data_IF_355933248856
#
_entry.id   IF_355933248856
#
_cell.length_a   1.000
_cell.length_b   1.000
_cell.length_c   1.000
_cell.angle_alpha   90.00
_cell.angle_beta   90.00
_cell.angle_gamma   90.00
#
_symmetry.space_group_name_H-M   'P 1'
#
loop_
_entity.id
_entity.type
_entity.pdbx_description
1 polymer ?
#
# COMPACT_ATOMS: atom_id res chain seq x y z
N UNK A 1 -15.67 8.11 22.98
CA UNK A 1 -17.02 7.98 22.06
C UNK A 1 -18.21 8.00 22.01
N UNK A 2 -18.65 7.16 23.64
CA UNK A 2 -20.42 7.52 23.36
C UNK A 2 -21.00 8.98 23.79
N UNK A 3 -20.16 10.21 24.07
CA UNK A 3 -20.24 11.48 24.27
C UNK A 3 -20.47 12.11 22.97
N UNK A 4 -19.49 11.87 21.81
CA UNK A 4 -19.61 12.17 20.38
C UNK A 4 -20.75 11.93 19.98
N UNK A 5 -21.52 10.52 19.88
CA UNK A 5 -22.22 9.95 19.01
C UNK A 5 -23.51 10.48 19.89
N UNK A 6 -23.69 11.38 20.77
CA UNK A 6 -24.53 11.65 21.66
C UNK A 6 -24.69 13.28 21.39
N UNK A 7 -23.83 13.86 21.19
CA UNK A 7 -23.79 15.21 20.64
C UNK A 7 -23.67 15.34 19.05
N UNK A 8 -23.50 14.09 18.60
CA UNK A 8 -23.76 14.20 16.73
C UNK A 8 -25.35 14.27 16.85
N UNK A 9 -26.18 13.56 17.56
CA UNK A 9 -27.27 13.36 17.47
C UNK A 9 -28.37 14.03 17.78
N UNK A 10 -27.76 15.32 18.56
CA UNK A 10 -28.39 16.51 19.47
C UNK A 10 -28.00 17.77 18.18
N UNK A 11 -26.98 17.41 17.40
CA UNK A 11 -26.62 18.53 16.65
C UNK A 11 -27.90 18.77 15.87
N UNK A 12 -27.34 20.20 15.29
CA UNK A 12 -28.65 21.12 14.06
C UNK A 12 -28.55 20.21 13.32
N UNK A 13 -27.39 19.75 12.75
CA UNK A 13 -26.90 18.82 11.13
C UNK A 13 -27.70 17.55 10.91
N UNK A 14 -27.72 16.96 12.43
CA UNK A 14 -28.55 15.71 12.35
C UNK A 14 -29.37 15.88 12.17
N UNK A 15 -30.11 16.87 12.90
CA UNK A 15 -31.84 16.91 13.02
C UNK A 15 -32.66 17.74 11.66
N UNK A 16 -31.29 18.59 10.60
CA UNK A 16 -31.55 19.00 9.45
C UNK A 16 -31.71 17.94 8.07
N UNK A 17 -30.83 17.14 8.65
CA UNK A 17 -30.61 16.32 7.69
C UNK A 17 -31.72 15.24 7.69
N UNK A 18 -32.65 14.90 8.44
CA UNK A 18 -33.55 13.75 9.10
C UNK A 18 -34.65 14.21 8.95
N UNK A 19 -34.87 16.13 8.63
CA UNK A 19 -35.77 17.15 8.22
C UNK A 19 -36.45 17.21 6.71
N UNK A 20 -34.97 17.16 6.16
CA UNK A 20 -34.64 16.80 4.64
C UNK A 20 -34.69 15.76 3.78
N UNK A 21 -34.29 14.53 4.78
CA UNK A 21 -34.66 13.49 4.26
C UNK A 21 -35.74 13.36 3.05
N UNK A 22 -35.36 12.66 1.94
CA UNK A 22 -36.66 12.79 0.95
C UNK A 22 -36.94 11.49 0.98
N UNK A 23 -38.09 11.29 0.17
CA UNK A 23 -38.72 10.07 0.33
C UNK A 23 -38.45 8.63 -0.44
N UNK A 24 -36.91 8.55 -0.98
CA UNK A 24 -35.95 7.66 -1.45
C UNK A 24 -34.40 7.75 -0.42
N UNK A 25 -34.59 8.59 0.55
CA UNK A 25 -33.47 8.15 1.31
C UNK A 25 -33.99 6.85 2.23
N UNK A 26 -32.31 5.89 2.59
CA UNK A 26 -32.36 4.71 2.98
C UNK A 26 -31.61 5.15 4.32
N UNK A 27 -32.86 5.12 5.64
CA UNK A 27 -32.28 4.83 7.13
C UNK A 27 -31.87 3.80 7.30
N UNK A 28 -30.49 3.42 7.50
CA UNK A 28 -29.73 2.49 7.96
C UNK A 28 -29.81 2.21 9.52
N UNK A 29 -30.30 1.39 10.12
CA UNK A 29 -29.92 1.14 11.83
C UNK A 29 -28.90 0.49 12.01
N UNK A 30 -27.52 0.79 12.40
CA UNK A 30 -26.71 0.46 12.92
C UNK A 30 -26.45 -0.76 13.79
N UNK A 31 -27.66 -0.72 14.73
CA UNK A 31 -27.85 -2.04 15.59
C UNK A 31 -26.70 -2.07 16.97
N UNK A 32 -25.88 -1.04 16.86
CA UNK A 32 -25.03 -0.77 17.94
C UNK A 32 -23.58 -1.52 16.99
N UNK A 33 -23.46 -1.55 15.83
CA UNK A 33 -22.29 -2.15 15.03
C UNK A 33 -21.44 -0.43 14.99
N UNK A 34 -20.21 -1.17 14.45
CA UNK A 34 -19.30 0.28 14.48
C UNK A 34 -19.26 0.57 13.37
N UNK A 35 -19.48 2.04 12.77
CA UNK A 35 -19.14 2.71 11.19
C UNK A 35 -17.68 2.96 11.73
N UNK A 36 -17.09 2.97 10.49
CA UNK A 36 -15.61 3.35 10.52
C UNK A 36 -15.33 3.91 9.17
N UNK A 37 -14.20 4.58 8.72
CA UNK A 37 -13.46 4.89 7.34
C UNK A 37 -13.45 3.90 6.50
N UNK A 38 -13.29 3.93 5.22
CA UNK A 38 -13.13 2.70 4.54
C UNK A 38 -11.61 2.71 4.85
N UNK A 39 -10.98 1.26 4.39
CA UNK A 39 -9.99 0.72 4.44
C UNK A 39 -9.16 0.97 3.71
N UNK A 40 -7.75 1.22 3.89
CA UNK A 40 -6.62 1.94 2.76
C UNK A 40 -5.20 0.99 2.90
N UNK A 41 -5.46 0.53 1.86
CA UNK A 41 -4.11 -0.49 1.33
C UNK A 41 -2.61 0.43 0.49
N UNK A 42 -2.43 0.93 1.39
CA UNK A 42 -1.13 2.22 0.62
C UNK A 42 0.51 2.09 0.01
N UNK A 43 -0.09 0.43 0.30
CA UNK A 43 1.55 -0.07 -0.19
C UNK A 43 0.98 -1.45 -0.54
N UNK A 44 1.13 -1.58 -1.72
CA UNK A 44 0.76 -3.01 -2.91
C UNK A 44 1.68 -3.10 -4.06
N UNK A 45 2.29 -4.31 -4.33
CA UNK A 45 2.48 -4.71 -5.81
C UNK A 45 1.31 -5.68 -6.25
N UNK A 46 0.04 -5.53 -6.44
CA UNK A 46 -0.68 -6.01 -6.86
C UNK A 46 -0.89 -6.84 -8.05
N UNK A 47 -0.48 -6.14 -9.12
CA UNK A 47 -0.40 -6.25 -10.38
C UNK A 47 1.32 -7.34 -10.77
N UNK A 48 1.01 -8.82 -10.89
CA UNK A 48 1.92 -9.72 -11.31
C UNK A 48 1.15 -10.92 -11.72
N UNK A 49 2.30 -11.41 -12.64
CA UNK A 49 1.78 -12.83 -13.17
C UNK A 49 2.10 -13.92 -12.75
N UNK A 50 1.78 -15.10 -12.71
CA UNK A 50 2.69 -16.13 -12.06
C UNK A 50 1.78 -15.88 -10.06
N UNK A 51 3.04 -16.82 -9.66
CA UNK A 51 3.52 -17.17 -8.55
C UNK A 51 4.45 -17.62 -7.87
N UNK A 52 5.28 -17.52 -6.26
CA UNK A 52 6.25 -18.01 -6.00
C UNK A 52 5.94 -19.05 -5.09
N UNK A 53 5.12 -20.04 -5.12
CA UNK A 53 4.24 -20.79 -4.51
C UNK A 53 6.11 -22.23 -3.97
N UNK A 54 6.59 -22.38 -5.26
CA UNK A 54 7.50 -23.49 -5.43
C UNK A 54 8.67 -22.86 -5.06
N UNK A 55 8.98 -21.83 -4.57
CA UNK A 55 9.99 -20.89 -4.63
C UNK A 55 9.77 -21.42 -2.45
N UNK A 56 8.28 -20.80 -2.29
CA UNK A 56 8.12 -20.94 -0.99
C UNK A 56 8.48 -22.13 -0.30
N UNK A 57 8.01 -23.37 -1.21
CA UNK A 57 8.36 -24.64 -0.32
C UNK A 57 9.79 -25.46 -0.60
N UNK A 58 10.85 -24.70 -1.33
CA UNK A 58 12.24 -24.84 -1.77
C UNK A 58 12.96 -24.41 -1.03
N UNK A 59 12.42 -23.13 -0.51
CA UNK A 59 13.36 -22.44 1.22
C UNK A 59 12.93 -23.42 2.21
N UNK A 60 11.63 -23.70 2.46
CA UNK A 60 11.19 -24.53 3.65
C UNK A 60 11.83 -26.03 4.21
N UNK A 61 12.31 -26.60 2.24
CA UNK A 61 13.64 -27.75 2.38
C UNK A 61 14.78 -27.43 2.44
N UNK A 62 14.98 -25.94 2.46
CA UNK A 62 16.43 -25.40 3.05
C UNK A 62 17.30 -24.99 1.84
N UNK A 63 16.32 -25.08 0.66
CA UNK A 63 17.44 -24.74 -0.34
C UNK A 63 17.71 -23.09 -0.24
N UNK A 64 19.15 -22.84 -1.07
CA UNK A 64 19.57 -20.79 -0.35
C UNK A 64 18.46 -20.71 -1.13
N UNK A 65 18.63 -19.07 -1.03
CA UNK A 65 18.31 -18.51 -2.03
C UNK A 65 19.01 -18.01 -3.32
N UNK A 66 20.51 -18.17 -3.18
CA UNK A 66 21.46 -17.95 -4.11
C UNK A 66 20.77 -19.23 -5.55
N UNK A 67 21.06 -20.27 -4.65
CA UNK A 67 20.05 -21.65 -5.61
C UNK A 67 19.05 -21.57 -6.35
N UNK A 68 17.97 -20.51 -6.00
CA UNK A 68 16.77 -20.37 -6.23
C UNK A 68 17.14 -19.41 -7.71
N UNK A 69 17.84 -18.27 -7.06
CA UNK A 69 17.82 -17.14 -8.02
C UNK A 69 19.16 -17.64 -9.13
N UNK A 70 20.61 -18.60 -9.24
CA UNK A 70 20.42 -19.26 -10.41
C UNK A 70 19.94 -20.13 -11.07
N UNK A 71 18.70 -20.86 -10.81
CA UNK A 71 17.66 -21.34 -11.37
C UNK A 71 16.78 -20.52 -11.97
N UNK A 72 16.95 -19.28 -12.08
CA UNK A 72 15.96 -18.77 -12.70
C UNK A 72 14.55 -17.81 -11.79
N UNK A 73 14.50 -18.26 -10.52
CA UNK A 73 13.99 -17.89 -9.61
C UNK A 73 13.82 -16.45 -9.05
N UNK A 74 13.13 -16.54 -7.89
CA UNK A 74 13.28 -14.63 -7.30
C UNK A 74 12.39 -13.83 -7.97
N UNK A 75 12.94 -12.26 -8.23
CA UNK A 75 11.99 -11.76 -9.02
C UNK A 75 11.91 -11.51 -10.47
N UNK A 76 13.01 -12.65 -10.88
CA UNK A 76 13.30 -12.21 -12.11
C UNK A 76 12.07 -13.75 -12.49
N UNK A 77 11.83 -14.72 -12.00
CA UNK A 77 10.80 -15.25 -12.37
C UNK A 77 9.14 -14.56 -12.36
N UNK A 78 8.95 -13.83 -11.22
CA UNK A 78 7.77 -12.73 -11.59
C UNK A 78 8.09 -11.98 -12.47
N UNK A 79 9.09 -11.12 -12.99
CA UNK A 79 9.35 -10.43 -14.00
C UNK A 79 8.82 -11.36 -15.81
N UNK A 80 9.56 -12.41 -15.96
CA UNK A 80 9.52 -13.30 -16.89
C UNK A 80 7.38 -13.38 -16.92
N UNK A 81 7.06 -14.12 -15.75
CA UNK A 81 5.47 -14.62 -15.96
C UNK A 81 5.02 -12.91 -16.36
N UNK A 82 5.35 -11.67 -16.02
CA UNK A 82 4.49 -10.31 -15.72
C UNK A 82 4.93 -10.13 -17.29
N UNK A 83 5.91 -10.10 -17.64
CA UNK A 83 6.00 -10.17 -19.09
C UNK A 83 5.40 -10.91 -20.03
N UNK A 84 5.38 -11.96 -19.89
CA UNK A 84 4.67 -12.62 -21.08
C UNK A 84 3.24 -13.12 -20.78
N UNK A 85 2.12 -12.41 -19.64
CA UNK A 85 1.39 -12.82 -19.46
C UNK A 85 0.39 -11.36 -20.01
N UNK A 86 -0.47 -11.62 -20.79
CA UNK A 86 -1.02 -10.48 -21.21
C UNK A 86 -2.00 -9.59 -20.47
N UNK A 87 -2.75 -8.48 -21.26
CA UNK A 87 -3.44 -7.54 -20.51
C UNK A 87 -4.75 -8.61 -19.47
N UNK A 88 -5.25 -9.22 -20.38
CA UNK A 88 -6.58 -10.32 -19.69
C UNK A 88 -5.79 -11.02 -18.68
N UNK A 89 -4.97 -11.60 -19.03
CA UNK A 89 -4.34 -12.65 -17.82
C UNK A 89 -4.21 -12.29 -16.86
N UNK A 90 -3.33 -10.86 -16.72
CA UNK A 90 -2.71 -10.00 -15.59
C UNK A 90 -4.46 -9.30 -14.74
N UNK A 91 -4.77 -8.60 -15.70
CA UNK A 91 -5.94 -8.28 -14.93
C UNK A 91 -7.02 -9.51 -14.34
N UNK A 92 -6.68 -10.34 -14.92
CA UNK A 92 -8.05 -11.94 -13.78
C UNK A 92 -6.53 -11.99 -13.05
N UNK A 93 -5.56 -12.30 -12.55
CA UNK A 93 -5.17 -13.15 -11.87
C UNK A 93 -4.78 -11.46 -10.57
N UNK A 94 -5.01 -10.44 -11.08
CA UNK A 94 -4.85 -9.31 -9.78
C UNK A 94 -6.06 -8.78 -9.19
N UNK A 95 -7.66 -9.32 -9.86
CA UNK A 95 -8.77 -9.06 -10.17
C UNK A 95 -9.12 -10.23 -8.41
N UNK A 96 -8.62 -11.29 -8.88
CA UNK A 96 -8.88 -12.12 -7.47
C UNK A 96 -8.12 -11.73 -6.22
N UNK A 97 -6.93 -10.96 -6.32
CA UNK A 97 -6.25 -10.48 -5.39
C UNK A 97 -6.73 -9.51 -4.58
N UNK A 98 -7.23 -8.85 -5.74
CA UNK A 98 -8.04 -7.37 -5.20
C UNK A 98 -9.44 -7.75 -4.70
N UNK A 99 -9.92 -8.77 -4.87
CA UNK A 99 -11.11 -8.90 -4.32
C UNK A 99 -11.54 -9.47 -2.98
N UNK A 100 -10.08 -10.26 -2.44
CA UNK A 100 -9.61 -10.49 -0.96
C UNK A 100 -9.66 -9.41 -0.73
N UNK A 101 -8.81 -8.13 -0.91
CA UNK A 101 -9.08 -6.76 0.02
C UNK A 101 -10.24 -6.13 0.19
N UNK A 102 -10.78 -6.31 -0.96
CA UNK A 102 -12.43 -5.44 -1.10
C UNK A 102 -13.18 -6.30 -0.10
N UNK A 103 -12.99 -7.33 -0.07
CA UNK A 103 -14.35 -8.79 1.36
C UNK A 103 -14.04 -7.91 2.47
N UNK A 104 -12.94 -7.42 2.28
CA UNK A 104 -12.52 -6.90 3.79
C UNK A 104 -12.65 -5.25 4.18
N UNK A 105 -13.22 -4.83 3.35
CA UNK A 105 -13.75 -3.08 3.31
C UNK A 105 -12.48 -2.43 2.99
N UNK A 106 -11.48 -2.66 2.06
CA UNK A 106 -10.88 -1.63 1.25
C UNK A 106 -11.70 -0.46 0.10
N UNK A 107 -11.57 -0.03 0.23
CA UNK A 107 -12.15 1.31 -0.31
C UNK A 107 -11.29 1.95 -1.32
N UNK A 108 -10.16 2.31 -0.80
CA UNK A 108 -8.32 3.01 -1.40
C UNK A 108 -7.42 2.12 -1.60
N UNK A 109 -6.52 1.84 -2.52
CA UNK A 109 -5.77 0.91 -2.57
C UNK A 109 -4.44 1.39 -3.56
N UNK A 110 -3.42 1.80 -3.26
CA UNK A 110 -2.21 1.63 -3.59
C UNK A 110 -2.14 0.62 -4.63
N UNK A 111 -1.69 0.72 -6.07
CA UNK A 111 -0.45 -0.51 -6.76
C UNK A 111 0.23 -0.11 -7.43
N UNK A 112 1.38 -0.27 -7.29
CA UNK A 112 2.66 -0.23 -7.68
C UNK A 112 2.84 -1.13 -8.87
N UNK A 113 3.34 -0.43 -10.65
CA UNK A 113 4.53 -1.21 -11.32
C UNK A 113 5.60 -2.28 -10.98
N UNK A 114 6.84 -2.86 -11.52
CA UNK A 114 8.21 -2.75 -11.27
C UNK A 114 8.41 -4.68 -11.71
N UNK A 115 7.27 -4.94 -11.89
CA UNK A 115 7.65 -6.51 -12.44
C UNK A 115 7.40 -6.47 -13.65
N UNK A 116 7.36 -5.08 -14.66
CA UNK A 116 7.84 -4.94 -16.43
C UNK A 116 9.50 -5.07 -16.34
N UNK A 117 9.97 -4.10 -15.70
CA UNK A 117 11.06 -3.47 -16.12
C UNK A 117 11.81 -2.71 -17.67
N UNK A 118 10.59 -2.97 -18.29
CA UNK A 118 10.41 -2.04 -19.53
C UNK A 118 9.06 -1.64 -19.89
N UNK A 119 9.38 -0.30 -20.84
CA UNK A 119 8.21 0.75 -20.94
C UNK A 119 7.25 -0.27 -21.37
N UNK A 120 6.98 -0.81 -22.01
CA UNK A 120 5.62 -1.55 -22.86
C UNK A 120 4.85 -2.27 -21.22
N UNK A 121 5.99 -3.18 -20.43
CA UNK A 121 5.34 -4.01 -19.61
C UNK A 121 4.80 -2.94 -18.25
N UNK A 122 5.44 -2.08 -17.49
CA UNK A 122 5.50 -1.44 -17.20
C UNK A 122 3.76 -0.60 -17.25
N UNK A 123 4.02 0.39 -18.51
CA UNK A 123 2.50 0.49 -19.32
C UNK A 123 0.96 -0.34 -18.84
N UNK A 124 1.47 -1.58 -19.45
CA UNK A 124 0.57 -3.01 -18.81
C UNK A 124 0.24 -2.87 -17.75
N UNK A 125 0.66 -2.92 -16.54
CA UNK A 125 0.85 -3.15 -15.44
C UNK A 125 -0.37 -2.00 -14.53
N UNK A 126 0.40 -0.81 -15.22
CA UNK A 126 -0.47 0.63 -14.64
C UNK A 126 -1.60 0.45 -15.32
N UNK A 127 -2.07 0.55 -16.46
CA UNK A 127 -3.02 -0.04 -17.22
C UNK A 127 -4.03 -0.80 -16.60
N UNK A 128 -3.87 -2.03 -16.07
CA UNK A 128 -4.40 -2.55 -15.40
C UNK A 128 -4.76 -2.06 -14.50
N UNK A 129 -4.03 -1.73 -13.15
CA UNK A 129 -4.26 -1.33 -11.90
C UNK A 129 -5.74 0.05 -12.15
N UNK A 130 -5.45 0.86 -13.57
CA UNK A 130 -6.69 2.13 -13.67
C UNK A 130 -7.51 1.06 -13.67
N UNK A 131 -7.87 0.37 -14.81
CA UNK A 131 -8.91 -0.24 -15.10
C UNK A 131 -9.49 -1.24 -14.37
N UNK A 132 -8.58 -1.64 -13.32
CA UNK A 132 -9.12 -2.44 -11.94
C UNK A 132 -10.36 -1.28 -10.85
N UNK A 133 -9.98 -0.16 -11.03
CA UNK A 133 -9.96 1.15 -9.88
C UNK A 133 -11.61 1.47 -10.67
N UNK A 134 -11.45 1.49 -12.58
CA UNK A 134 -13.12 1.73 -13.03
C UNK A 134 -14.27 0.57 -12.56
N UNK A 135 -14.00 -0.53 -12.74
CA UNK A 135 -14.81 -1.92 -12.96
C UNK A 135 -14.70 -1.68 -11.64
N UNK A 136 -14.49 -1.57 -10.73
CA UNK A 136 -15.09 -1.97 -8.99
C UNK A 136 -15.18 -0.68 -8.05
N UNK A 137 -15.49 0.50 -8.82
CA UNK A 137 -15.52 2.07 -8.10
C UNK A 137 -14.94 1.99 -7.34
N UNK A 138 -13.49 2.34 -7.10
CA UNK A 138 -12.66 2.08 -6.15
C UNK A 138 -11.69 2.81 -6.28
N UNK A 139 -10.99 3.86 -5.34
CA UNK A 139 -9.71 4.72 -5.72
C UNK A 139 -8.65 3.91 -5.79
N UNK A 140 -8.06 4.16 -7.02
CA UNK A 140 -6.56 3.36 -7.28
C UNK A 140 -5.82 4.27 -7.14
N UNK A 141 -4.35 4.55 -6.32
CA UNK A 141 -3.34 5.30 -6.66
C UNK A 141 -2.66 4.24 -7.10
N UNK A 142 -2.13 4.54 -8.55
CA UNK A 142 -0.97 3.80 -9.10
C UNK A 142 0.06 4.61 -8.97
N UNK A 143 1.77 3.58 -8.83
CA UNK A 143 2.65 4.18 -8.54
C UNK A 143 4.12 3.48 -9.72
N UNK A 144 4.66 4.70 -10.10
CA UNK A 144 5.41 4.10 -11.32
C UNK A 144 6.65 3.28 -10.17
N UNK A 145 7.08 2.32 -10.71
CA UNK A 145 8.18 1.59 -9.51
C UNK A 145 9.40 0.74 -10.52
N UNK A 146 9.45 1.36 -11.91
CA UNK A 146 10.54 0.74 -12.87
C UNK A 146 11.80 0.51 -12.15
N UNK A 147 12.38 1.41 -11.23
CA UNK A 147 13.13 1.66 -10.68
C UNK A 147 13.47 0.45 -9.37
N UNK A 148 12.98 -0.81 -9.55
CA UNK A 148 12.60 -1.87 -8.41
C UNK A 148 13.41 -2.53 -8.43
N UNK A 149 14.34 -3.43 -9.72
CA UNK A 149 15.45 -4.64 -9.59
C UNK A 149 16.41 -4.02 -11.04
N UNK A 150 17.07 -4.48 -11.08
CA UNK A 150 17.92 -4.59 -12.09
C UNK A 150 17.78 -5.52 -13.35
N UNK A 151 17.08 -5.36 -14.40
CA UNK A 151 16.62 -6.46 -15.50
C UNK A 151 17.63 -6.84 -15.99
N UNK A 152 17.98 -8.49 -16.74
CA UNK A 152 18.64 -9.33 -16.81
C UNK A 152 19.55 -8.74 -17.49
N UNK A 153 18.61 -8.12 -18.86
CA UNK A 153 19.47 -7.45 -20.10
C UNK A 153 20.65 -6.29 -20.03
N UNK A 154 20.71 -5.49 -18.43
CA UNK A 154 21.43 -4.87 -18.33
C UNK A 154 22.19 -5.44 -17.32
N UNK A 155 22.64 -6.25 -16.71
CA UNK A 155 23.29 -7.24 -15.97
C UNK A 155 24.81 -7.21 -16.12
N UNK A 156 24.69 -7.48 -17.96
CA UNK A 156 26.29 -7.84 -18.03
C UNK A 156 26.81 -6.26 -18.95
N UNK A 157 25.90 -5.58 -18.52
CA UNK A 157 26.68 -3.99 -19.36
C UNK A 157 28.11 -3.52 -18.04
N UNK A 158 28.69 -2.92 -18.60
CA UNK A 158 29.65 -2.32 -17.71
C UNK A 158 29.16 -0.87 -16.87
N UNK A 159 28.14 -0.42 -17.27
CA UNK A 159 27.38 0.93 -16.53
C UNK A 159 25.93 0.45 -16.26
N UNK A 160 25.58 -0.55 -16.43
CA UNK A 160 24.43 -1.37 -16.71
C UNK A 160 23.21 -0.51 -16.13
N UNK A 161 23.61 -0.42 -14.74
CA UNK A 161 22.48 -0.16 -13.31
C UNK A 161 22.35 1.29 -13.67
N UNK A 162 23.27 2.05 -14.48
CA UNK A 162 22.82 3.86 -14.48
C UNK A 162 22.52 4.05 -15.46
N UNK A 163 22.76 3.19 -16.88
CA UNK A 163 21.88 2.93 -18.33
C UNK A 163 20.64 2.49 -18.23
N UNK A 164 20.42 1.49 -17.01
CA UNK A 164 18.88 1.48 -16.64
C UNK A 164 18.28 2.43 -16.05
N UNK A 165 18.68 3.08 -15.02
CA UNK A 165 18.05 4.75 -14.57
C UNK A 165 18.02 5.45 -15.25
N UNK A 166 19.13 5.50 -16.66
CA UNK A 166 18.48 6.39 -17.51
C UNK A 166 17.31 6.29 -18.55
N UNK A 167 16.97 4.96 -19.03
CA UNK A 167 15.69 4.17 -19.65
C UNK A 167 14.56 4.82 -18.18
N UNK A 168 14.77 4.56 -17.50
CA UNK A 168 13.56 4.70 -16.40
C UNK A 168 13.15 5.95 -16.02
N UNK A 169 13.98 7.10 -16.20
CA UNK A 169 13.86 8.31 -16.06
C UNK A 169 13.20 8.90 -17.70
N UNK A 170 13.81 8.42 -18.88
CA UNK A 170 12.76 8.11 -20.10
C UNK A 170 11.74 8.03 -20.29
N UNK A 171 11.26 6.61 -19.48
CA UNK A 171 10.38 6.30 -19.75
C UNK A 171 8.92 7.09 -18.94
N UNK A 172 9.18 7.27 -17.79
CA UNK A 172 8.38 8.31 -16.56
C UNK A 172 7.62 9.73 -17.41
N UNK A 173 8.19 10.43 -18.17
CA UNK A 173 6.87 11.48 -18.40
C UNK A 173 6.48 10.88 -19.54
N UNK A 174 6.63 9.78 -20.51
CA UNK A 174 5.74 9.20 -21.67
C UNK A 174 4.69 8.17 -20.45
N UNK A 175 4.76 8.08 -19.70
CA UNK A 175 3.52 7.37 -18.76
C UNK A 175 2.98 8.44 -18.15
N UNK A 176 3.44 8.98 -17.52
CA UNK A 176 2.90 10.43 -17.15
C UNK A 176 1.97 10.88 -18.08
N UNK A 177 2.21 11.36 -19.21
CA UNK A 177 1.46 11.88 -20.25
C UNK A 177 0.51 10.90 -20.56
N UNK A 178 0.38 9.78 -20.42
CA UNK A 178 -1.04 8.78 -20.56
C UNK A 178 -1.81 8.53 -19.29
N UNK A 179 -1.38 9.63 -18.49
CA UNK A 179 -2.33 9.20 -16.89
C UNK A 179 -2.23 8.62 -16.33
N UNK A 180 -1.10 7.94 -16.32
CA UNK A 180 -0.91 6.22 -16.05
C UNK A 180 -0.11 6.75 -14.35
N UNK A 181 0.38 7.68 -13.76
CA UNK A 181 1.35 7.85 -12.81
C UNK A 181 0.67 9.07 -11.90
N UNK A 182 -0.01 8.05 -10.23
CA UNK A 182 0.47 9.10 -9.26
C UNK A 182 0.93 10.08 -8.33
N UNK A 183 2.33 8.73 -8.30
CA UNK A 183 3.46 8.96 -7.23
C UNK A 183 4.27 8.39 -8.17
N UNK A 184 6.05 8.34 -7.73
CA UNK A 184 7.10 7.63 -7.73
C UNK A 184 7.40 7.14 -6.67
N UNK A 185 8.32 5.78 -7.15
CA UNK A 185 9.18 4.58 -6.05
C UNK A 185 10.20 3.99 -6.96
N UNK A 186 10.96 3.60 -5.97
CA UNK A 186 12.02 3.14 -6.07
C UNK A 186 12.46 2.19 -4.82
N UNK A 187 13.41 1.22 -5.26
CA UNK A 187 14.19 0.75 -4.29
C UNK A 187 15.56 0.71 -3.98
N UNK A 188 15.57 1.80 -2.77
CA UNK A 188 17.15 2.04 -2.39
C UNK A 188 17.93 1.37 -1.49
N UNK A 189 18.51 0.39 -1.81
CA UNK A 189 19.03 -1.17 -1.26
C UNK A 189 20.59 -1.18 -1.82
N UNK A 190 21.18 -1.89 -1.06
CA UNK A 190 22.60 -2.38 -1.20
C UNK A 190 22.56 -3.71 -2.59
N UNK A 191 21.30 -4.21 -2.75
CA UNK A 191 21.15 -5.06 -3.67
C UNK A 191 20.44 -4.58 -5.17
N UNK A 192 20.26 -3.15 -4.60
CA UNK A 192 18.59 -2.33 -5.59
C UNK A 192 19.38 -1.20 -6.15
N UNK A 193 19.33 -0.01 -5.77
CA UNK A 193 19.90 1.11 -6.82
C UNK A 193 20.24 2.04 -5.78
N UNK A 194 21.22 2.61 -5.59
CA UNK A 194 22.44 3.14 -4.92
C UNK A 194 21.00 5.39 -4.85
N UNK A 195 21.19 5.73 -3.62
CA UNK A 195 21.06 6.72 -3.87
C UNK A 195 21.08 8.15 -4.71
N UNK A 196 21.91 8.04 -5.48
CA UNK A 196 22.77 9.16 -6.62
C UNK A 196 21.15 8.51 -7.44
N UNK A 197 21.62 7.58 -7.94
CA UNK A 197 20.38 6.87 -8.31
C UNK A 197 18.76 7.06 -8.40
N UNK A 198 18.75 7.28 -7.32
CA UNK A 198 17.20 7.34 -6.83
C UNK A 198 16.91 9.03 -6.88
N UNK A 199 17.95 9.78 -6.49
CA UNK A 199 18.14 11.46 -6.66
C UNK A 199 17.77 11.53 -8.19
N UNK A 200 18.24 11.18 -9.31
CA UNK A 200 17.89 11.17 -10.80
C UNK A 200 16.64 10.75 -11.08
N UNK A 201 15.99 9.59 -10.31
CA UNK A 201 14.45 9.43 -10.39
C UNK A 201 13.53 10.59 -9.97
N UNK A 202 14.37 11.09 -8.84
CA UNK A 202 13.43 12.12 -8.02
C UNK A 202 13.38 13.40 -8.98
N UNK A 203 14.44 13.73 -9.23
CA UNK A 203 15.01 15.05 -9.91
C UNK A 203 13.78 14.95 -10.79
N UNK A 204 13.60 13.76 -12.13
CA UNK A 204 12.96 13.56 -13.06
C UNK A 204 11.49 13.79 -12.60
N UNK A 205 11.03 12.92 -11.76
CA UNK A 205 9.21 13.35 -10.94
C UNK A 205 8.88 14.49 -10.50
N UNK A 206 9.75 15.28 -10.04
CA UNK A 206 9.80 16.65 -9.43
C UNK A 206 9.42 17.09 -10.90
N UNK A 207 10.40 17.15 -11.78
CA UNK A 207 10.12 17.73 -12.62
C UNK A 207 8.95 18.04 -13.32
N UNK A 208 8.36 16.66 -13.23
CA UNK A 208 6.76 16.13 -13.54
C UNK A 208 5.54 16.47 -12.63
N UNK A 209 6.04 17.15 -11.74
CA UNK A 209 5.03 17.90 -10.46
C UNK A 209 4.65 16.19 -9.85
N UNK A 210 5.48 15.46 -9.97
CA UNK A 210 4.93 13.61 -9.22
C UNK A 210 5.66 14.04 -8.01
N UNK A 211 4.51 13.49 -6.69
CA UNK A 211 5.35 13.05 -5.55
C UNK A 211 5.87 11.87 -5.59
N UNK A 212 6.75 11.67 -4.42
CA UNK A 212 7.67 10.73 -4.44
C UNK A 212 7.60 10.18 -3.14
N UNK A 213 8.01 8.14 -3.13
CA UNK A 213 7.80 7.53 -2.53
C UNK A 213 9.34 6.57 -2.43
N UNK A 214 9.83 5.89 -1.51
CA UNK A 214 10.45 5.00 -1.39
C UNK A 214 10.96 3.51 -0.63
N UNK A 215 11.00 2.44 -0.62
CA UNK A 215 11.25 1.54 -0.36
C UNK A 215 12.78 1.85 0.16
N UNK A 216 13.02 1.75 1.44
CA UNK A 216 14.48 2.10 2.21
C UNK A 216 14.53 1.50 3.70
N UNK A 217 15.50 1.60 3.51
CA UNK A 217 15.94 1.02 4.85
C UNK A 217 15.44 -0.90 5.29
N UNK A 218 15.27 -1.40 4.61
CA UNK A 218 14.74 -2.36 4.43
C UNK A 218 15.88 -3.75 4.89
N UNK A 219 16.81 -3.27 4.41
CA UNK A 219 17.81 -4.49 4.55
C UNK A 219 19.69 -3.91 5.28
N UNK A 220 19.58 -2.38 4.63
CA UNK A 220 20.94 -1.63 4.88
C UNK A 220 20.26 0.23 4.96
N UNK A 221 21.05 0.68 6.34
CA UNK A 221 20.74 2.31 5.89
C UNK A 221 21.68 2.74 4.86
N UNK A 222 20.74 3.08 3.68
CA UNK A 222 21.56 3.96 2.33
C UNK A 222 21.14 5.57 2.54
N UNK A 223 20.33 5.95 3.69
CA UNK A 223 20.34 7.17 3.57
C UNK A 223 18.86 7.60 2.57
N UNK A 224 18.03 6.39 2.38
CA UNK A 224 16.84 6.73 1.41
C UNK A 224 15.89 7.37 2.03
N UNK A 225 15.28 7.35 3.48
CA UNK A 225 14.33 7.91 3.94
C UNK A 225 14.67 9.74 3.50
N UNK A 226 16.02 10.20 4.00
CA UNK A 226 16.53 11.07 4.13
C UNK A 226 16.60 11.69 2.77
N UNK A 227 17.02 10.94 1.88
CA UNK A 227 16.02 11.30 0.51
C UNK A 227 14.70 11.82 0.01
N UNK A 228 13.73 11.29 0.59
CA UNK A 228 12.47 11.42 0.62
C UNK A 228 12.15 12.27 1.35
N UNK A 229 12.23 12.33 2.21
CA UNK A 229 12.51 13.61 3.38
C UNK A 229 13.02 14.87 2.69
N UNK A 230 14.02 15.11 1.64
CA UNK A 230 14.64 16.19 1.12
C UNK A 230 13.70 16.18 -0.26
N UNK A 231 12.97 15.39 -0.65
CA UNK A 231 12.26 16.10 -1.74
C UNK A 231 10.42 16.37 -1.40
N UNK A 232 10.39 16.21 -0.37
CA UNK A 232 8.89 16.64 0.63
C UNK A 232 8.08 15.26 -0.08
N UNK A 233 8.54 13.93 0.22
CA UNK A 233 7.89 12.85 -0.44
C UNK A 233 6.83 12.50 0.57
N UNK A 234 6.05 11.56 0.35
CA UNK A 234 4.83 10.85 0.46
C UNK A 234 5.24 10.36 1.97
N UNK A 235 5.93 8.64 1.73
CA UNK A 235 6.30 7.91 2.57
C UNK A 235 8.04 7.44 2.59
N UNK A 236 8.16 6.91 3.30
CA UNK A 236 9.20 5.66 3.18
C UNK A 236 8.99 4.69 3.93
N UNK A 237 9.11 3.73 2.85
CA UNK A 237 8.38 2.20 3.46
C UNK A 237 9.78 0.76 3.98
N UNK A 238 9.34 0.16 4.61
CA UNK A 238 9.94 -0.57 5.20
C UNK A 238 10.60 -0.55 6.53
N UNK A 239 11.67 0.14 6.29
CA UNK A 239 12.40 0.84 7.79
C UNK A 239 13.22 0.29 8.99
N UNK A 240 13.72 -0.92 9.08
CA UNK A 240 14.12 -2.33 9.22
C UNK A 240 15.07 -1.57 9.93
N UNK A 241 15.78 -0.65 9.21
CA UNK A 241 17.35 0.06 9.83
C UNK A 241 17.73 1.40 9.82
N UNK A 242 16.48 2.03 9.82
CA UNK A 242 16.24 3.55 9.64
C UNK A 242 17.21 4.24 11.10
N UNK A 243 17.50 4.95 10.48
CA UNK A 243 18.45 5.77 11.52
C UNK A 243 17.52 7.02 11.98
N UNK A 244 17.99 7.43 13.26
CA UNK A 244 16.93 8.53 14.05
C UNK A 244 17.58 9.67 13.55
N UNK A 245 18.56 9.82 12.78
CA UNK A 245 18.79 11.12 11.97
C UNK A 245 17.54 11.17 10.71
N UNK A 246 17.18 10.08 10.30
CA UNK A 246 16.18 10.33 9.00
C UNK A 246 14.89 10.31 10.11
N UNK A 247 14.68 9.58 10.60
CA UNK A 247 13.67 9.91 11.85
C UNK A 247 13.09 11.50 11.62
N UNK A 248 13.98 12.22 12.63
CA UNK A 248 14.31 13.69 12.35
C UNK A 248 13.71 14.57 11.05
N UNK A 249 14.48 14.22 10.15
CA UNK A 249 14.30 14.31 9.03
C UNK A 249 12.45 14.29 8.52
N UNK A 250 12.24 13.41 8.60
CA UNK A 250 10.96 12.63 8.20
C UNK A 250 9.70 12.85 8.73
N UNK A 251 10.06 13.39 10.04
CA UNK A 251 9.14 14.03 11.28
C UNK A 251 9.05 15.65 10.74
N UNK A 252 10.12 16.35 10.28
CA UNK A 252 10.25 17.75 10.19
C UNK A 252 9.57 18.00 8.69
N UNK A 253 9.74 16.66 7.47
CA UNK A 253 9.27 17.23 6.47
C UNK A 253 7.39 16.31 6.28
N UNK A 254 7.47 15.82 7.84
CA UNK A 254 5.94 15.09 7.67
C UNK A 254 5.81 13.84 7.30
N UNK A 255 6.83 13.27 6.22
CA UNK A 255 6.99 11.95 5.61
C UNK A 255 6.23 10.45 6.34
N UNK A 256 5.17 10.16 6.03
CA UNK A 256 4.92 8.74 6.53
C UNK A 256 5.91 7.29 7.18
N UNK A 257 5.72 7.04 7.84
CA UNK A 257 6.50 5.62 7.70
C UNK A 257 5.60 4.56 7.55
N UNK A 258 5.63 4.40 6.14
CA UNK A 258 5.11 2.64 5.72
C UNK A 258 5.71 1.54 6.26
N UNK A 259 4.81 0.45 7.42
CA UNK A 259 5.19 -0.51 7.87
C UNK A 259 4.77 -1.59 7.46
N UNK A 260 5.47 -3.09 7.06
CA UNK A 260 5.03 -3.60 6.28
C UNK A 260 5.32 -5.15 7.23
N UNK A 261 4.89 -5.67 7.65
CA UNK A 261 4.49 -6.89 8.76
C UNK A 261 4.61 -7.65 8.08
N UNK A 262 3.95 -7.85 7.08
CA UNK A 262 3.94 -9.34 6.00
C UNK A 262 5.23 -10.25 5.18
N UNK A 263 5.70 -8.45 4.94
CA UNK A 263 7.34 -8.98 4.69
C UNK A 263 7.72 -9.58 6.12
N UNK A 264 7.93 -9.37 6.76
CA UNK A 264 8.73 -8.78 8.17
C UNK A 264 8.83 -10.54 8.46
N UNK A 265 7.05 -11.01 8.48
CA UNK A 265 6.95 -12.24 9.47
C UNK A 265 7.76 -13.01 8.10
N UNK A 266 6.92 -13.16 6.72
CA UNK A 266 7.49 -14.11 5.60
C UNK A 266 8.86 -14.34 5.52
N UNK A 267 10.09 -13.13 5.21
CA UNK A 267 11.10 -13.22 5.41
C UNK A 267 11.73 -14.00 6.67
N UNK A 268 11.12 -13.89 7.84
CA UNK A 268 11.19 -14.45 9.09
C UNK A 268 12.19 -13.17 9.43
N UNK A 269 12.13 -12.04 9.36
CA UNK A 269 13.05 -11.08 9.96
C UNK A 269 13.07 -10.59 11.57
N UNK A 270 14.14 -10.26 12.02
CA UNK A 270 14.59 -10.43 13.34
C UNK A 270 14.90 -8.61 13.87
N UNK A 271 15.65 -8.25 12.68
CA UNK A 271 15.48 -6.84 12.75
C UNK A 271 14.39 -5.84 12.48
N UNK A 272 13.87 -4.70 14.10
CA UNK A 272 12.50 -4.20 14.28
C UNK A 272 12.63 -2.87 13.39
N UNK A 273 11.99 -2.28 12.96
CA UNK A 273 11.52 -1.02 12.49
C UNK A 273 12.27 -0.61 13.73
N UNK A 274 12.53 1.36 14.52
CA UNK A 274 13.02 1.84 15.20
C UNK A 274 11.47 2.33 15.84
N UNK A 275 10.55 1.59 16.20
CA UNK A 275 9.22 2.10 16.70
C UNK A 275 9.50 3.06 18.09
N UNK A 276 10.45 3.07 19.06
CA UNK A 276 10.15 3.92 19.81
C UNK A 276 10.91 5.55 19.54
N UNK A 277 11.85 5.22 18.68
CA UNK A 277 12.23 6.29 17.87
C UNK A 277 11.33 7.02 17.03
N UNK A 278 10.67 6.33 16.51
CA UNK A 278 9.49 6.79 15.19
C UNK A 278 8.14 7.67 16.44
N UNK A 279 7.64 7.07 17.38
CA UNK A 279 7.07 7.77 18.56
C UNK A 279 7.68 8.56 18.99
N UNK A 280 8.76 8.83 19.86
CA UNK A 280 9.52 10.01 19.85
C UNK A 280 9.26 11.15 19.40
N UNK A 281 9.78 10.95 18.31
CA UNK A 281 9.52 12.07 16.72
C UNK A 281 7.95 12.51 16.76
N UNK A 282 7.14 11.90 16.82
CA UNK A 282 5.66 11.93 16.40
C UNK A 282 5.39 11.93 14.46
N UNK A 283 6.43 10.53 14.22
CA UNK A 283 6.34 10.28 12.72
C UNK A 283 5.18 9.19 12.97
N UNK A 284 4.11 9.84 11.48
CA UNK A 284 2.97 8.91 11.37
C UNK A 284 3.16 7.82 10.84
N UNK A 285 2.98 6.78 11.27
CA UNK A 285 2.56 5.04 11.14
C UNK A 285 1.70 4.76 10.36
N UNK A 286 1.64 4.47 9.03
CA UNK A 286 0.88 3.08 8.20
C UNK A 286 1.20 1.88 8.45
N UNK A 287 -0.07 0.84 8.04
CA UNK A 287 0.24 -0.19 7.89
C UNK A 287 -0.27 -0.68 6.56
N UNK A 288 0.18 -1.50 5.69
CA UNK A 288 0.09 -1.94 4.56
C UNK A 288 0.19 -3.70 4.37
N UNK A 289 -0.65 -3.91 3.35
CA UNK A 289 -0.09 -5.40 2.93
C UNK A 289 1.35 -6.11 2.99
N UNK A 290 1.60 -5.09 1.68
CA UNK A 290 2.84 -5.20 0.53
C UNK A 290 2.40 -6.40 -0.31
N UNK A 291 1.30 -6.66 -0.61
CA UNK A 291 1.06 -7.81 -1.68
C UNK A 291 1.82 -8.20 -2.70
N UNK A 292 2.60 -8.64 -2.47
CA UNK A 292 3.78 -9.27 -3.77
C UNK A 292 3.79 -10.53 -3.62
N UNK A 293 4.65 -11.33 -4.98
CA UNK A 293 4.53 -12.78 -4.47
C UNK A 293 5.85 -13.07 -3.83
N UNK A 294 6.80 -12.56 -3.72
CA UNK A 294 8.03 -12.38 -2.94
C UNK A 294 8.23 -12.55 -1.45
N UNK A 295 7.84 -11.98 -0.94
CA UNK A 295 8.13 -11.28 0.33
C UNK A 295 6.85 -11.35 0.75
N UNK A 296 5.65 -11.01 0.74
CA UNK A 296 4.35 -10.83 1.13
C UNK A 296 3.11 -11.04 0.35
N UNK A 297 2.87 -12.45 0.24
CA UNK A 297 2.01 -12.97 -0.58
C UNK A 297 0.41 -12.73 0.43
N UNK A 298 0.85 -11.55 0.78
CA UNK A 298 -0.37 -11.29 1.80
C UNK A 298 -1.83 -10.22 1.08
N UNK A 299 -2.75 -10.99 1.33
CA UNK A 299 -4.21 -10.32 0.52
C UNK A 299 -5.23 -10.43 2.21
N UNK A 300 -4.86 -9.86 2.87
CA UNK A 300 -5.69 -9.30 4.40
C UNK A 300 -5.01 -8.05 5.04
N UNK A 301 -5.88 -7.00 4.98
CA UNK A 301 -5.64 -5.74 5.73
C UNK A 301 -5.90 -6.04 7.15
N UNK A 302 -6.86 -7.02 7.12
CA UNK A 302 -7.35 -7.24 8.43
C UNK A 302 -6.02 -7.83 9.64
N UNK A 303 -5.22 -9.02 8.49
CA UNK A 303 -4.12 -10.00 9.25
C UNK A 303 -3.46 -8.61 9.36
N UNK A 304 -2.81 -7.70 8.69
CA UNK A 304 -1.96 -6.76 8.54
C UNK A 304 -1.80 -5.98 10.00
N UNK A 305 -3.22 -5.72 10.06
CA UNK A 305 -3.49 -4.89 11.48
C UNK A 305 -2.95 -5.50 12.17
N UNK A 306 -3.36 -7.15 12.48
CA UNK A 306 -3.39 -7.86 14.05
C UNK A 306 -1.62 -8.18 13.82
N UNK A 307 -1.05 -8.20 12.93
CA UNK A 307 0.33 -8.32 12.89
C UNK A 307 1.31 -7.16 13.05
N UNK A 308 0.83 -5.71 12.54
CA UNK A 308 1.14 -4.82 13.02
C UNK A 308 1.17 -4.48 14.67
N UNK A 309 0.21 -4.90 15.16
CA UNK A 309 -0.13 -5.24 16.78
C UNK A 309 1.03 -5.73 17.31
N UNK A 310 0.91 -7.18 16.74
CA UNK A 310 1.29 -8.15 17.50
C UNK A 310 3.36 -8.16 17.32
N UNK A 311 3.92 -7.80 16.13
CA UNK A 311 5.09 -7.86 15.72
C UNK A 311 5.99 -6.42 16.12
N UNK A 312 5.01 -5.53 15.92
CA UNK A 312 5.48 -3.97 16.06
C UNK A 312 5.08 -3.40 17.55
N UNK A 313 4.25 -4.26 18.46
CA UNK A 313 3.23 -3.73 19.53
C UNK A 313 2.93 -2.19 18.90
N UNK A 314 2.36 -2.15 18.21
CA UNK A 314 1.26 -0.96 18.08
C UNK A 314 0.02 -1.01 18.28
N UNK A 315 -0.60 -0.26 19.28
CA UNK A 315 -2.28 -0.49 20.21
C UNK A 315 -2.95 -0.79 19.10
N UNK A 316 -3.98 -1.42 19.18
CA UNK A 316 -5.53 -1.71 18.13
C UNK A 316 -5.42 0.26 16.97
N UNK A 317 -5.54 0.81 18.21
CA UNK A 317 -6.20 2.09 17.88
C UNK A 317 -5.10 2.75 16.98
N UNK A 318 -3.72 2.80 17.42
CA UNK A 318 -2.38 3.17 16.03
C UNK A 318 -2.61 2.34 15.30
N UNK A 319 -2.62 0.83 15.31
CA UNK A 319 -2.79 0.16 14.00
C UNK A 319 -4.15 0.33 13.07
N UNK A 320 -5.41 0.39 13.55
CA UNK A 320 -6.28 1.31 12.81
C UNK A 320 -5.89 2.88 12.47
N UNK A 321 -5.66 3.28 12.91
CA UNK A 321 -5.11 4.75 12.21
C UNK A 321 -4.03 4.78 11.26
N UNK A 322 -3.54 3.35 11.43
CA UNK A 322 -2.29 3.00 10.17
C UNK A 322 -2.90 2.45 8.78
N UNK A 323 -3.97 2.17 8.58
CA UNK A 323 -4.60 1.52 7.55
C UNK A 323 -6.59 2.29 7.06
N UNK A 324 -6.03 3.45 7.91
CA UNK A 324 -7.01 5.12 7.60
C UNK A 324 -6.38 6.24 7.49
N UNK A 325 -6.52 6.95 8.37
CA UNK A 325 -5.69 8.24 8.50
C UNK A 325 -4.41 8.22 7.79
N UNK A 326 -3.54 7.79 8.53
CA UNK A 326 -2.18 7.75 8.27
C UNK A 326 -1.87 7.10 6.63
N UNK A 327 -2.18 6.23 6.31
CA UNK A 327 -2.91 5.48 5.07
C UNK A 327 -2.65 6.13 3.99
N UNK A 328 -3.82 6.98 4.40
CA UNK A 328 -4.06 8.27 3.43
C UNK A 328 -3.23 9.21 3.04
N UNK A 329 -2.85 9.99 4.33
CA UNK A 329 -1.90 10.72 4.28
C UNK A 329 -0.53 10.05 3.58
N UNK A 330 -0.25 9.11 3.35
CA UNK A 330 0.63 8.35 2.95
C UNK A 330 0.64 7.96 1.33
N UNK A 331 -0.77 8.25 0.80
CA UNK A 331 -0.94 8.42 -0.75
C UNK A 331 -1.19 10.12 -1.20
N UNK A 332 -0.96 10.91 -0.08
CA UNK A 332 -1.21 12.02 -0.15
C UNK A 332 -3.06 12.42 -0.49
N UNK A 333 -3.26 11.70 -0.08
CA UNK A 333 -5.43 11.92 0.44
C UNK A 333 -5.37 12.68 1.25
N UNK A 334 -6.40 13.89 1.25
CA UNK A 334 -6.66 14.54 1.82
C UNK A 334 -8.08 14.31 2.29
N UNK A 335 -8.84 13.79 1.47
CA UNK A 335 -10.21 14.28 1.68
C UNK A 335 -11.04 12.36 2.08
N UNK A 336 -10.59 11.58 2.47
CA UNK A 336 -10.70 10.14 2.70
C UNK A 336 -10.01 9.97 4.16
N UNK A 337 -9.94 8.75 4.64
CA UNK A 337 -9.29 7.92 5.53
C UNK A 337 -10.30 8.29 7.28
N UNK A 338 -11.02 9.01 7.33
CA UNK A 338 -11.54 10.10 8.66
C UNK A 338 -13.04 9.89 8.00
N UNK A 339 -13.90 10.06 9.18
CA UNK A 339 -15.45 10.18 8.97
C UNK A 339 -15.62 11.44 9.52
N UNK A 340 -15.44 12.86 8.72
CA UNK A 340 -15.57 14.02 8.82
C UNK A 340 -16.39 14.57 7.92
N UNK A 341 -17.74 15.97 8.17
CA UNK A 341 -18.07 16.51 7.15
C UNK A 341 -17.38 17.51 6.15
N UNK A 342 -17.79 17.12 4.83
CA UNK A 342 -16.90 17.55 3.94
C UNK A 342 -15.82 16.59 3.38
N UNK A 343 -16.24 15.16 4.10
CA UNK A 343 -15.05 14.50 2.83
C UNK A 343 -16.01 13.34 2.23
N UNK A 344 -15.27 12.78 1.49
CA UNK A 344 -16.05 11.64 0.54
C UNK A 344 -16.25 10.47 1.77
N UNK A 345 -16.99 9.95 1.49
CA UNK A 345 -18.18 8.94 2.33
C UNK A 345 -17.83 7.51 1.95
N UNK A 346 -16.68 7.05 1.89
CA UNK A 346 -15.77 6.04 2.23
C UNK A 346 -16.08 5.65 3.59
N UNK A 347 -17.08 3.74 3.81
CA UNK A 347 -17.51 3.83 5.00
C UNK A 347 -17.62 2.42 5.25
N UNK A 348 -17.02 1.63 6.34
CA UNK A 348 -17.61 0.54 6.64
C UNK A 348 -18.23 0.35 7.83
N UNK A 349 -19.29 -0.68 7.86
CA UNK A 349 -19.92 -0.84 9.28
C UNK A 349 -19.65 -2.51 9.47
N UNK A 350 -19.21 -2.68 11.18
CA UNK A 350 -18.33 -3.68 11.37
C UNK A 350 -19.05 -4.14 12.31
N UNK A 351 -19.93 -5.92 12.74
CA UNK A 351 -19.83 -6.72 13.88
C UNK A 351 -19.23 -6.80 14.83
N UNK A 352 -18.87 -5.32 15.20
CA UNK A 352 -17.98 -5.50 16.52
C UNK A 352 -17.95 -5.24 18.16
N UNK A 353 -17.74 -4.98 18.53
CA UNK A 353 -18.18 -4.93 20.36
C UNK A 353 -16.78 -3.32 20.66
N UNK A 354 -15.93 -3.23 19.68
CA UNK A 354 -15.07 -2.79 20.16
C UNK A 354 -14.22 -2.56 18.53
N UNK A 355 -13.12 -1.46 18.58
CA UNK A 355 -12.38 -1.63 17.05
C UNK A 355 -11.53 -2.54 17.54
N UNK A 356 -10.86 -3.10 18.43
CA UNK A 356 -9.65 -3.21 19.26
C UNK A 356 -10.33 -4.80 18.70
N UNK A 357 -10.84 -5.39 18.29
CA UNK A 357 -11.82 -6.87 17.51
C UNK A 357 -11.42 -7.05 16.50
N UNK A 358 -10.86 -5.87 15.73
CA UNK A 358 -10.75 -5.92 14.06
C UNK A 358 -9.11 -6.50 14.38
N UNK A 359 -8.49 -6.04 15.24
CA UNK A 359 -6.83 -6.35 15.28
C UNK A 359 -6.87 -7.84 16.18
N UNK A 360 -7.65 -8.13 17.17
CA UNK A 360 -7.70 -9.55 17.99
C UNK A 360 -8.30 -10.47 17.64
N UNK A 361 -9.21 -10.96 16.28
CA UNK A 361 -10.02 -11.50 15.73
C UNK A 361 -9.16 -12.12 14.27
N UNK A 362 -8.47 -13.01 13.98
CA UNK A 362 -7.22 -13.62 13.37
C UNK A 362 -8.65 -14.41 12.69
N UNK A 363 -8.27 -14.17 11.05
CA UNK A 363 -9.44 -14.85 10.04
C UNK A 363 -11.11 -14.87 10.12
N UNK A 364 -11.22 -13.76 11.23
CA UNK A 364 -12.77 -13.57 11.38
C UNK A 364 -12.75 -12.30 10.47
N UNK A 365 -13.83 -12.20 9.50
CA UNK A 365 -14.50 -11.07 8.69
C UNK A 365 -15.93 -10.61 9.33
N UNK A 366 -15.96 -9.55 10.06
CA UNK A 366 -16.71 -9.25 11.03
C UNK A 366 -17.71 -7.52 9.47
N UNK A 367 -17.09 -7.72 8.86
CA UNK A 367 -18.06 -6.50 7.69
C UNK A 367 -18.88 -6.54 7.73
N UNK A 368 -20.24 -5.97 7.49
CA UNK A 368 -21.32 -5.90 7.15
C UNK A 368 -21.80 -5.16 6.05
N UNK A 369 -21.30 -3.67 5.75
CA UNK A 369 -21.60 -3.10 4.92
C UNK A 369 -20.61 -2.16 4.15
N UNK A 370 -20.22 -2.08 3.06
CA UNK A 370 -19.46 -0.91 2.53
C UNK A 370 -19.87 -0.03 1.64
N UNK A 371 -19.66 1.00 1.65
CA UNK A 371 -19.76 2.43 0.98
C UNK A 371 -18.64 3.32 0.37
N UNK A 372 -18.73 3.26 -0.70
CA UNK A 372 -17.54 3.93 -1.50
C UNK A 372 -18.61 4.57 -2.60
N UNK A 373 -17.56 6.23 -2.04
CA UNK A 373 -18.88 7.79 -2.67
C UNK A 373 -19.99 7.73 -1.94
N UNK A 374 -20.27 7.24 -1.10
CA UNK A 374 -21.53 7.74 -0.54
C UNK A 374 -22.84 6.55 -1.13
N UNK A 375 -22.29 5.61 -2.14
CA UNK A 375 -22.79 4.69 -2.39
C UNK A 375 -22.95 3.32 -1.88
N UNK A 376 -23.78 1.95 -1.18
CA UNK A 376 -23.28 1.31 -1.48
C UNK A 376 -23.00 0.25 -2.72
N UNK A 377 -21.47 -0.10 -2.03
CA UNK A 377 -20.75 -1.14 -2.85
C UNK A 377 -21.59 -2.78 -2.30
N UNK A 378 -21.47 -3.35 -0.93
CA UNK A 378 -21.61 -4.60 -0.94
C UNK A 378 -22.70 -4.29 0.43
N UNK A 379 -22.89 -5.54 0.32
CA UNK A 379 -23.87 -5.91 2.07
C UNK A 379 -24.01 -7.36 2.22
N UNK A 380 -22.77 -7.52 3.01
CA UNK A 380 -22.22 -8.61 3.30
C UNK A 380 -23.74 -9.82 3.67
N UNK A 381 -24.40 -10.72 3.45
CA UNK A 381 -25.27 -11.58 3.88
C UNK A 381 -24.85 -12.33 4.64
N UNK A 382 -25.00 -12.02 6.08
CA UNK A 382 -24.92 -13.13 7.28
C UNK A 382 -25.95 -13.90 6.99
N UNK A 383 -25.48 -15.28 6.18
CA UNK A 383 -26.25 -16.20 6.32
C UNK A 383 -26.40 -16.42 7.87
N UNK A 384 -27.81 -16.75 8.63
CA UNK A 384 -27.73 -16.82 10.57
C UNK A 384 -28.20 -18.51 10.45
#
# INVERSE_FOLDING_TARGET
>A
CSSDLQSALNSPVYHNAIMQADADDKIIYANRQWLLPGLIDCHTHLVYGGNRSDEFEARLQGISYKEIAENGGGIVATVTATREADFDELYAQTERRLQALLAEGVTTIEIKSGYGLDLETERKMLQVARQLGKDYNITVKTTYLAAHALPTEYKDKKNGSDEYIDAVCEWLPILHSEDLIDAVDGFCENIGFNKEQMTKVFNTAKGLGLPVKLHAEQLSDMDGSGLVADYNGLSSDHLEYLSEKNIIKMADQDVVAVLLPGAFYTLKETQLPPMEALYKHNVAIALSTDCNPGTSPLTSLLMTLNMGCTLFSLTPEQALAGITTHASKALGIEDKGRIEVGLQADLTLWNIERPADLAYQMGLNPLQMVWVNGHLRSQVSVNR
#
